data_IF_534111336769
#
_entry.id   IF_534111336769
#
_cell.length_a   1.000
_cell.length_b   1.000
_cell.length_c   1.000
_cell.angle_alpha   90.00
_cell.angle_beta   90.00
_cell.angle_gamma   90.00
#
_symmetry.space_group_name_H-M   'P 1'
#
loop_
_entity.id
_entity.type
_entity.pdbx_description
1 polymer ?
#
# COMPACT_ATOMS: atom_id res chain seq x y z
N UNK A 1 30.18 -57.60 5.90
CA UNK A 1 31.65 -57.84 5.90
C UNK A 1 31.89 -59.07 5.23
N UNK A 2 33.28 -59.31 4.90
CA UNK A 2 33.64 -60.07 4.52
C UNK A 2 34.98 -61.19 5.00
N UNK A 3 34.65 -62.18 5.60
CA UNK A 3 35.61 -62.55 6.48
C UNK A 3 36.17 -64.29 5.81
N UNK A 4 37.36 -64.93 5.33
CA UNK A 4 37.66 -65.45 4.76
C UNK A 4 39.05 -66.52 6.02
N UNK A 5 38.56 -67.58 5.92
CA UNK A 5 39.47 -68.28 6.86
C UNK A 5 41.11 -68.34 5.65
N UNK A 6 42.04 -69.67 6.51
CA UNK A 6 43.29 -70.08 5.93
C UNK A 6 43.23 -70.89 4.84
N UNK A 7 41.90 -71.82 4.24
CA UNK A 7 41.63 -72.93 3.12
C UNK A 7 40.54 -71.83 2.30
N UNK A 8 40.44 -71.16 2.26
CA UNK A 8 39.73 -70.38 1.36
C UNK A 8 38.29 -70.11 1.30
N UNK A 9 37.65 -70.40 2.32
CA UNK A 9 36.29 -70.67 2.65
C UNK A 9 35.83 -69.16 3.19
N UNK A 10 35.14 -68.75 2.53
CA UNK A 10 34.41 -67.32 2.71
C UNK A 10 33.12 -67.20 3.46
N UNK A 11 32.69 -66.36 4.10
CA UNK A 11 31.50 -66.33 4.71
C UNK A 11 31.34 -64.68 4.39
N UNK A 12 29.89 -64.17 3.89
CA UNK A 12 29.28 -63.15 3.66
C UNK A 12 28.63 -62.61 4.64
N UNK A 13 28.58 -61.47 5.65
CA UNK A 13 27.55 -61.17 6.01
C UNK A 13 26.73 -59.97 5.88
N UNK A 14 25.54 -59.56 5.39
CA UNK A 14 24.73 -58.54 4.95
C UNK A 14 23.66 -57.91 6.26
N UNK A 15 24.09 -56.58 6.43
CA UNK A 15 22.83 -55.82 7.07
C UNK A 15 22.37 -55.02 6.08
N UNK A 16 20.97 -54.41 6.55
CA UNK A 16 20.39 -53.44 6.24
C UNK A 16 19.49 -52.91 6.58
N UNK A 17 19.18 -51.26 6.68
CA UNK A 17 18.49 -50.47 7.79
C UNK A 17 17.34 -50.09 6.63
N UNK A 18 16.15 -49.96 6.70
CA UNK A 18 15.04 -49.84 5.74
C UNK A 18 15.10 -48.37 6.19
N UNK A 19 15.14 -47.36 5.45
CA UNK A 19 14.73 -45.56 5.45
C UNK A 19 13.26 -45.52 5.10
N UNK A 20 12.74 -46.17 4.11
CA UNK A 20 11.40 -46.04 3.86
C UNK A 20 10.53 -47.31 3.84
N UNK A 21 9.39 -47.48 4.41
CA UNK A 21 8.60 -48.31 3.93
C UNK A 21 7.21 -48.08 3.93
N UNK A 22 6.12 -49.24 4.52
CA UNK A 22 4.74 -48.79 4.08
C UNK A 22 4.36 -48.27 5.21
N UNK A 23 5.38 -48.16 6.35
CA UNK A 23 5.07 -47.72 7.81
C UNK A 23 5.21 -45.88 7.71
N UNK A 24 6.14 -46.01 6.92
CA UNK A 24 6.75 -44.22 7.08
C UNK A 24 8.57 -44.24 6.40
N UNK A 25 8.93 -43.24 6.73
CA UNK A 25 10.08 -42.57 6.40
C UNK A 25 10.78 -42.07 7.31
N UNK A 26 12.19 -42.12 6.99
CA UNK A 26 13.23 -41.67 8.13
C UNK A 26 13.25 -40.22 7.79
N UNK A 27 13.08 -39.92 6.67
CA UNK A 27 13.10 -38.04 6.14
C UNK A 27 10.94 -37.85 6.28
N UNK A 28 11.59 -36.61 7.11
CA UNK A 28 10.24 -35.37 7.08
C UNK A 28 11.18 -34.49 6.35
N UNK A 29 10.06 -34.01 5.45
CA UNK A 29 9.93 -32.65 5.25
C UNK A 29 8.47 -31.41 5.63
N UNK A 30 9.59 -30.74 6.43
CA UNK A 30 8.96 -29.40 7.09
C UNK A 30 8.57 -28.26 5.88
N UNK A 31 6.93 -28.35 5.14
CA UNK A 31 6.60 -27.99 4.16
C UNK A 31 5.17 -26.85 4.48
N UNK A 32 6.02 -25.69 5.41
CA UNK A 32 4.99 -24.76 5.65
C UNK A 32 4.26 -23.79 4.54
N UNK A 33 3.34 -23.62 3.70
CA UNK A 33 2.81 -22.83 3.50
C UNK A 33 3.18 -21.22 3.52
N UNK A 34 3.15 -20.31 2.69
CA UNK A 34 3.49 -18.78 3.25
C UNK A 34 2.24 -18.18 3.63
N UNK A 35 2.50 -17.20 4.58
CA UNK A 35 1.18 -16.42 5.15
C UNK A 35 1.27 -15.11 4.82
N UNK A 36 0.23 -14.31 5.11
CA UNK A 36 0.03 -12.89 4.84
C UNK A 36 -1.00 -12.49 5.49
N UNK A 37 -0.58 -11.64 6.19
CA UNK A 37 -1.69 -10.40 7.25
C UNK A 37 -1.40 -8.98 6.53
N UNK A 38 -2.27 -7.97 6.28
CA UNK A 38 -2.03 -6.67 6.11
C UNK A 38 -3.27 -6.03 7.06
N UNK A 39 -2.69 -5.17 7.99
CA UNK A 39 -3.49 -4.38 9.04
C UNK A 39 -2.98 -2.98 8.67
N UNK A 40 -3.58 -2.07 9.24
CA UNK A 40 -3.65 -0.48 9.76
C UNK A 40 -3.13 0.08 10.72
N UNK A 41 -2.21 1.07 11.04
CA UNK A 41 -1.77 1.81 11.92
C UNK A 41 -3.13 2.05 12.32
N UNK A 42 -3.21 2.76 14.22
CA UNK A 42 -4.04 3.03 14.84
C UNK A 42 -3.85 4.67 14.64
N UNK A 43 -4.78 5.92 14.35
CA UNK A 43 -4.27 7.18 13.91
C UNK A 43 -4.12 7.45 13.00
N UNK A 44 -3.58 6.62 11.88
CA UNK A 44 -3.04 6.93 10.56
C UNK A 44 -3.99 7.82 9.67
N UNK A 45 -4.87 8.14 10.13
CA UNK A 45 -6.18 9.31 9.35
C UNK A 45 -5.72 10.42 9.70
N UNK A 46 -5.13 10.75 11.27
CA UNK A 46 -4.33 11.81 11.22
C UNK A 46 -3.02 12.32 10.64
N UNK A 47 -1.90 11.29 10.59
CA UNK A 47 -1.61 11.53 9.13
C UNK A 47 -1.31 11.67 8.02
N UNK A 48 -2.72 11.89 7.43
CA UNK A 48 -3.06 11.93 6.11
C UNK A 48 -3.63 13.40 5.99
N UNK A 49 -3.94 14.48 7.71
CA UNK A 49 -4.39 15.84 7.22
C UNK A 49 -3.23 16.56 6.13
N UNK A 50 -4.09 17.28 5.78
CA UNK A 50 -3.31 18.44 5.01
C UNK A 50 -4.31 19.84 5.28
N UNK A 51 -3.45 21.07 5.05
CA UNK A 51 -4.22 21.98 4.87
C UNK A 51 -3.65 22.79 3.91
N UNK A 52 -4.99 23.70 3.21
CA UNK A 52 -4.56 24.18 1.31
C UNK A 52 -5.08 25.55 1.60
N UNK A 53 -4.33 26.52 1.51
CA UNK A 53 -4.34 27.75 1.40
C UNK A 53 -4.80 28.18 -0.57
N UNK A 54 -6.06 28.54 -0.60
CA UNK A 54 -6.65 29.29 -1.87
C UNK A 54 -6.16 30.68 -2.27
N UNK A 55 -5.12 31.20 -1.41
CA UNK A 55 -4.20 32.77 -1.28
C UNK A 55 -3.78 32.60 -3.26
N UNK A 56 -3.55 33.25 -3.95
CA UNK A 56 -2.81 33.37 -4.86
C UNK A 56 -0.90 34.67 -4.23
N UNK A 57 -0.42 34.29 -4.32
CA UNK A 57 0.66 35.17 -4.34
C UNK A 57 0.78 34.85 -2.75
N UNK A 58 1.55 36.54 -1.97
CA UNK A 58 1.36 36.58 -0.64
C UNK A 58 0.19 36.57 0.09
N UNK A 59 0.34 35.77 0.91
CA UNK A 59 -0.48 36.00 2.27
C UNK A 59 -1.75 36.90 2.52
N UNK A 60 -3.08 36.73 2.73
CA UNK A 60 -3.84 37.82 3.04
C UNK A 60 -4.93 37.78 4.36
N UNK A 61 -4.59 38.18 5.07
CA UNK A 61 -5.50 38.71 6.53
C UNK A 61 -6.76 39.38 6.02
N UNK A 62 -7.89 39.34 6.77
CA UNK A 62 -8.52 40.77 7.07
C UNK A 62 -8.37 41.58 8.69
N UNK A 63 -7.10 42.12 8.75
CA UNK A 63 -6.95 42.86 9.99
C UNK A 63 -8.02 44.04 10.52
N UNK A 64 -8.55 44.38 9.34
CA UNK A 64 -9.91 45.14 10.01
C UNK A 64 -11.05 44.74 10.76
N UNK A 65 -10.77 43.22 10.91
CA UNK A 65 -11.95 42.31 11.73
C UNK A 65 -11.12 41.50 12.71
N UNK A 66 -9.88 42.04 13.23
CA UNK A 66 -9.00 40.96 14.06
C UNK A 66 -8.54 40.00 13.29
N UNK A 67 -8.66 39.72 12.10
CA UNK A 67 -7.78 38.41 11.51
C UNK A 67 -6.04 39.04 12.13
N UNK A 68 -5.53 37.91 12.01
CA UNK A 68 -3.71 38.13 11.71
C UNK A 68 -3.23 36.89 11.19
N UNK A 69 -1.89 37.10 10.26
CA UNK A 69 -1.60 36.59 9.91
C UNK A 69 -1.64 34.79 10.77
N UNK A 70 -1.89 33.51 10.00
CA UNK A 70 -1.77 32.59 10.88
C UNK A 70 -0.81 32.45 11.69
N UNK A 71 -0.46 32.54 13.43
CA UNK A 71 0.32 32.59 14.41
C UNK A 71 1.64 32.10 13.97
N UNK A 72 1.85 30.63 12.92
CA UNK A 72 2.79 29.97 12.46
C UNK A 72 3.47 30.31 11.18
N UNK A 73 3.25 31.94 11.21
CA UNK A 73 3.99 32.43 9.85
C UNK A 73 3.93 31.34 8.80
N UNK A 74 2.80 31.07 8.39
CA UNK A 74 2.20 30.48 6.92
C UNK A 74 2.33 30.96 5.92
N UNK A 75 3.21 31.71 5.44
CA UNK A 75 3.28 31.86 4.09
C UNK A 75 2.31 31.36 3.24
N UNK A 76 1.54 31.47 2.44
CA UNK A 76 0.98 30.66 1.23
C UNK A 76 2.29 30.23 0.42
N UNK A 77 2.18 28.77 0.68
CA UNK A 77 3.62 28.10 0.32
C UNK A 77 3.07 27.12 -0.70
N UNK A 78 1.79 26.86 -1.06
CA UNK A 78 1.54 25.88 -1.80
C UNK A 78 0.20 26.37 -3.45
N UNK A 79 0.86 27.78 -3.14
CA UNK A 79 -0.04 28.38 -4.81
C UNK A 79 1.25 27.84 -5.56
N UNK A 80 2.70 27.10 -5.47
CA UNK A 80 3.23 26.93 -6.24
C UNK A 80 2.96 25.56 -7.80
N UNK A 81 1.73 25.10 -7.44
CA UNK A 81 1.32 23.58 -7.58
C UNK A 81 0.71 24.54 -9.17
N UNK A 82 0.02 23.39 -9.71
CA UNK A 82 -1.02 23.22 -11.10
C UNK A 82 -2.30 24.04 -10.39
N UNK A 83 -2.34 24.37 -8.75
CA UNK A 83 -3.67 24.75 -8.96
C UNK A 83 -3.62 26.10 -8.01
N UNK A 84 -4.38 26.15 -7.03
CA UNK A 84 -4.55 28.02 -5.95
C UNK A 84 -4.01 26.63 -4.88
N UNK A 85 -4.24 25.40 -4.93
CA UNK A 85 -2.86 24.81 -3.55
C UNK A 85 -2.87 23.72 -4.14
N UNK A 86 -1.49 23.21 -3.84
CA UNK A 86 -0.90 21.41 -3.84
C UNK A 86 0.10 21.29 -2.52
N UNK A 87 -0.62 20.53 -1.53
CA UNK A 87 -0.07 20.10 -0.78
C UNK A 87 0.16 18.31 -0.44
N UNK A 88 1.72 18.26 -0.19
CA UNK A 88 2.12 16.55 -0.23
C UNK A 88 1.69 16.35 1.44
N UNK A 89 0.62 15.25 1.63
CA UNK A 89 1.24 14.31 3.32
C UNK A 89 2.59 14.65 3.35
N UNK A 90 2.83 14.37 4.73
CA UNK A 90 4.55 13.96 5.05
C UNK A 90 4.52 13.00 5.89
N UNK A 91 4.12 11.78 5.84
CA UNK A 91 3.80 10.63 6.08
C UNK A 91 5.48 9.95 6.61
N UNK A 92 6.12 9.82 7.63
CA UNK A 92 7.14 9.17 7.62
C UNK A 92 7.74 7.80 6.79
N UNK A 93 8.63 7.90 5.82
CA UNK A 93 8.67 6.18 5.48
C UNK A 93 7.53 6.03 3.96
N UNK A 94 6.66 7.19 3.90
CA UNK A 94 5.54 7.03 2.75
C UNK A 94 4.25 6.46 3.41
N UNK A 95 3.30 6.22 2.68
CA UNK A 95 2.01 5.78 2.65
C UNK A 95 1.92 3.87 3.02
N UNK A 96 3.12 3.07 2.56
CA UNK A 96 2.71 2.08 2.87
C UNK A 96 3.51 1.99 4.46
N UNK A 97 3.60 2.95 5.42
CA UNK A 97 3.54 2.77 6.81
C UNK A 97 2.83 2.82 7.50
N UNK A 98 1.93 3.17 7.15
CA UNK A 98 0.06 3.21 7.46
C UNK A 98 -0.14 1.82 7.54
N UNK A 99 0.31 0.72 7.05
CA UNK A 99 -0.17 -0.76 7.31
C UNK A 99 1.12 -1.66 6.99
N UNK A 100 0.73 -2.44 8.51
CA UNK A 100 1.58 -3.18 9.04
C UNK A 100 1.50 -4.71 8.19
N UNK A 101 2.65 -5.03 7.12
CA UNK A 101 2.54 -6.52 6.55
C UNK A 101 3.11 -7.24 7.49
N UNK A 102 2.61 -8.62 7.59
CA UNK A 102 3.03 -9.13 8.76
C UNK A 102 2.95 -11.34 8.00
N UNK A 103 3.33 -11.73 8.90
CA UNK A 103 3.72 -13.88 8.38
C UNK A 103 4.49 -13.87 7.62
N UNK A 104 5.08 -15.35 7.73
CA UNK A 104 6.30 -16.18 7.13
C UNK A 104 6.24 -16.33 5.57
N UNK A 105 7.61 -16.73 5.59
CA UNK A 105 7.94 -17.23 4.11
C UNK A 105 7.75 -18.42 4.21
N UNK A 106 7.66 -19.62 5.69
CA UNK A 106 7.96 -20.40 5.45
C UNK A 106 9.09 -21.19 4.98
N UNK A 107 9.24 -22.42 5.21
CA UNK A 107 10.56 -23.24 5.46
C UNK A 107 11.67 -22.94 4.16
N UNK A 108 10.80 -22.51 2.77
CA UNK A 108 11.53 -22.47 1.87
C UNK A 108 12.58 -21.24 1.39
N UNK A 109 12.11 -20.01 2.56
CA UNK A 109 13.14 -19.11 2.77
C UNK A 109 12.42 -17.71 2.65
N UNK A 110 12.97 -16.89 2.31
CA UNK A 110 12.60 -15.81 1.70
C UNK A 110 12.41 -15.53 0.85
N UNK A 111 11.48 -15.09 -0.24
CA UNK A 111 10.89 -14.77 -1.39
C UNK A 111 10.95 -12.71 -1.45
N UNK A 112 10.01 -13.03 -2.24
CA UNK A 112 9.75 -11.59 -2.86
C UNK A 112 8.22 -10.97 -2.42
N UNK A 113 7.82 -9.45 -1.38
CA UNK A 113 7.28 -8.95 -1.25
C UNK A 113 7.05 -7.83 -2.30
N UNK A 114 5.93 -7.81 -2.66
CA UNK A 114 5.52 -6.91 -3.92
C UNK A 114 4.43 -5.70 -3.26
N UNK A 115 4.03 -4.73 -3.35
CA UNK A 115 2.70 -4.16 -2.70
C UNK A 115 2.53 -2.81 -3.80
N UNK A 116 0.97 -2.37 -4.04
CA UNK A 116 0.56 -1.51 -4.77
C UNK A 116 -0.84 -0.98 -4.14
N UNK A 117 -0.54 0.21 -4.15
CA UNK A 117 -1.28 1.26 -3.38
C UNK A 117 -2.53 1.36 -3.99
N UNK A 118 -3.72 2.36 -3.78
CA UNK A 118 -4.89 2.64 -4.84
C UNK A 118 -6.23 3.13 -3.54
N UNK A 119 -7.08 3.82 -4.18
CA UNK A 119 -8.17 4.23 -3.70
C UNK A 119 -9.61 3.13 -3.76
N UNK A 120 -10.28 2.79 -2.96
CA UNK A 120 -11.66 2.36 -3.19
C UNK A 120 -12.82 2.98 -2.20
N UNK A 121 -13.61 2.24 -2.11
CA UNK A 121 -14.93 2.70 -1.62
C UNK A 121 -16.15 3.98 -1.65
N UNK A 122 -15.34 4.36 -3.34
CA UNK A 122 -15.83 5.64 -3.97
C UNK A 122 -16.71 5.01 -4.92
N UNK A 123 -18.09 5.15 -5.20
CA UNK A 123 -18.89 4.01 -5.98
C UNK A 123 -18.97 4.95 -7.41
N UNK A 124 -19.31 4.57 -8.98
CA UNK A 124 -19.76 5.11 -9.76
C UNK A 124 -20.72 6.51 -10.19
N UNK A 125 -21.09 6.53 -8.92
CA UNK A 125 -22.43 7.55 -8.83
C UNK A 125 -21.82 8.87 -8.12
N UNK A 126 -20.08 8.68 -7.57
CA UNK A 126 -19.66 9.67 -7.03
C UNK A 126 -20.35 9.67 -5.01
N UNK A 127 -19.12 10.07 -4.70
CA UNK A 127 -19.97 10.39 -3.00
C UNK A 127 -19.94 12.28 -2.44
N UNK A 128 -21.16 12.62 -2.55
CA UNK A 128 -21.57 13.56 -2.32
C UNK A 128 -20.20 14.40 -0.99
N UNK A 129 -20.58 15.85 -0.56
CA UNK A 129 -19.56 15.98 0.08
C UNK A 129 -20.14 17.22 0.67
N UNK A 130 -19.62 17.94 1.90
CA UNK A 130 -20.16 19.05 2.33
C UNK A 130 -19.56 20.49 1.56
N UNK A 131 -18.60 20.23 0.49
CA UNK A 131 -18.15 21.25 0.10
C UNK A 131 -19.10 21.92 -0.80
N UNK A 132 -18.39 23.04 -1.53
CA UNK A 132 -19.13 23.72 -2.31
C UNK A 132 -18.46 24.56 -3.16
N UNK A 133 -17.97 24.44 -4.70
CA UNK A 133 -17.10 25.52 -5.24
C UNK A 133 -17.50 27.21 -4.80
N UNK A 134 -16.75 28.05 -5.27
CA UNK A 134 -17.20 29.15 -5.14
C UNK A 134 -18.37 29.57 -6.48
N UNK A 135 -17.70 28.77 -7.99
CA UNK A 135 -18.41 29.05 -9.19
C UNK A 135 -18.77 27.59 -9.05
N UNK A 136 -19.94 27.34 -10.19
CA UNK A 136 -20.07 25.71 -10.37
C UNK A 136 -20.72 24.60 -9.29
N UNK A 137 -21.13 25.11 -7.65
CA UNK A 137 -21.70 24.87 -6.86
C UNK A 137 -21.70 23.41 -5.89
N UNK A 138 -22.30 22.85 -5.92
CA UNK A 138 -21.75 21.46 -4.72
C UNK A 138 -20.92 20.43 -5.49
N UNK A 139 -19.69 19.61 -4.34
CA UNK A 139 -18.85 18.99 -4.73
C UNK A 139 -19.09 17.68 -4.62
N UNK A 140 -18.91 16.64 -5.75
CA UNK A 140 -18.86 15.24 -5.91
C UNK A 140 -18.17 14.63 -6.03
N UNK A 141 -17.33 13.66 -5.01
CA UNK A 141 -15.83 13.34 -5.23
C UNK A 141 -16.21 11.91 -6.15
N UNK A 142 -15.36 11.75 -7.31
CA UNK A 142 -15.12 10.54 -7.88
C UNK A 142 -13.69 9.66 -8.28
N UNK A 143 -13.82 8.50 -8.47
CA UNK A 143 -12.53 7.99 -8.86
C UNK A 143 -12.29 7.78 -9.99
N UNK A 144 -11.25 8.45 -11.24
CA UNK A 144 -11.26 8.53 -12.18
C UNK A 144 -9.89 7.99 -12.39
N UNK A 145 -9.15 7.29 -13.15
CA UNK A 145 -8.04 7.04 -13.05
C UNK A 145 -6.80 6.61 -12.70
N UNK A 146 -7.83 5.96 -11.27
CA UNK A 146 -6.73 6.06 -10.15
C UNK A 146 -6.48 7.28 -9.09
N UNK A 147 -6.76 8.30 -9.46
CA UNK A 147 -7.05 9.75 -8.86
C UNK A 147 -8.28 9.80 -8.46
N UNK A 148 -8.82 10.67 -7.03
CA UNK A 148 -9.47 10.91 -6.94
C UNK A 148 -10.07 12.42 -7.38
N UNK A 149 -11.10 12.59 -7.93
CA UNK A 149 -11.44 13.93 -8.71
C UNK A 149 -12.94 14.35 -7.79
N UNK A 150 -12.64 15.65 -7.40
CA UNK A 150 -13.92 16.27 -6.72
C UNK A 150 -14.36 17.41 -8.10
N UNK A 151 -15.81 16.76 -8.27
CA UNK A 151 -16.53 17.91 -9.78
C UNK A 151 -17.40 18.76 -8.69
N UNK A 152 -17.32 19.49 -9.41
CA UNK A 152 -18.57 20.57 -9.20
C UNK A 152 -20.01 20.01 -9.77
N UNK A 153 -21.29 20.80 -9.97
CA UNK A 153 -22.30 20.44 -10.70
C UNK A 153 -22.37 20.78 -12.42
N UNK A 154 -21.16 21.94 -12.73
CA UNK A 154 -21.31 21.77 -13.77
C UNK A 154 -20.14 20.72 -14.65
N UNK A 155 -19.86 19.53 -13.38
CA UNK A 155 -18.33 19.03 -14.09
C UNK A 155 -17.33 19.47 -14.12
N UNK A 156 -17.02 20.70 -13.61
CA UNK A 156 -15.35 21.25 -13.48
C UNK A 156 -14.49 20.54 -12.26
N UNK A 157 -13.38 20.70 -12.43
CA UNK A 157 -12.81 19.92 -11.84
C UNK A 157 -12.54 20.91 -10.60
N UNK A 158 -12.55 20.57 -9.04
CA UNK A 158 -12.61 21.65 -8.25
C UNK A 158 -11.11 21.05 -7.46
N UNK A 159 -11.24 20.09 -7.10
CA UNK A 159 -10.09 19.24 -6.31
C UNK A 159 -9.33 17.76 -6.94
N UNK A 160 -8.24 17.07 -6.41
CA UNK A 160 -8.07 16.17 -6.73
C UNK A 160 -6.92 15.39 -5.22
N UNK A 161 -6.99 14.66 -5.30
CA UNK A 161 -6.53 13.18 -4.42
C UNK A 161 -5.88 12.67 -4.78
N UNK A 162 -4.29 12.47 -5.43
CA UNK A 162 -3.79 11.32 -5.95
C UNK A 162 -2.84 10.58 -4.99
N UNK A 163 -2.17 9.29 -5.30
CA UNK A 163 -0.92 8.72 -4.28
C UNK A 163 0.32 9.14 -5.63
N UNK A 164 1.53 9.79 -5.01
CA UNK A 164 2.46 10.28 -6.00
C UNK A 164 3.93 9.69 -5.11
N UNK A 165 5.16 9.76 -6.01
CA UNK A 165 6.16 9.27 -5.20
C UNK A 165 6.74 8.05 -5.70
N UNK A 166 7.89 7.76 -5.61
CA UNK A 166 8.25 6.72 -5.49
C UNK A 166 8.13 5.11 -4.69
N UNK A 167 7.73 4.28 -5.63
CA UNK A 167 7.46 2.97 -4.40
C UNK A 167 8.25 3.03 -2.97
N UNK A 168 7.77 2.65 -2.05
CA UNK A 168 8.06 3.02 -0.73
C UNK A 168 8.27 4.89 -0.14
N UNK A 169 7.70 5.46 -1.01
CA UNK A 169 7.85 6.55 -0.33
C UNK A 169 6.66 7.71 -0.92
N UNK A 170 5.75 6.55 -1.01
CA UNK A 170 4.20 7.44 -1.48
C UNK A 170 3.85 8.38 -0.66
N UNK A 171 3.45 9.12 -1.05
CA UNK A 171 2.48 10.84 -0.23
C UNK A 171 1.09 10.54 -1.32
N UNK A 172 -0.20 11.16 -0.44
CA UNK A 172 -1.21 11.89 -0.90
C UNK A 172 -0.57 13.36 -1.35
N UNK A 173 -1.05 13.44 -2.51
CA UNK A 173 -0.79 14.77 -3.11
C UNK A 173 -2.35 14.94 -2.93
N UNK A 174 -2.89 16.33 -2.91
CA UNK A 174 -4.32 17.00 -3.05
C UNK A 174 -3.79 18.15 -3.19
N UNK A 175 -4.21 18.41 -4.63
CA UNK A 175 -4.32 19.40 -4.89
C UNK A 175 -5.82 20.49 -5.35
N UNK A 176 -6.12 22.09 -5.38
CA UNK A 176 -7.24 22.64 -5.57
C UNK A 176 -6.84 23.69 -6.49
N UNK A 177 -8.08 23.58 -7.64
CA UNK A 177 -7.93 23.98 -8.65
C UNK A 177 -9.03 24.75 -8.78
N UNK A 178 -10.31 25.04 -8.18
CA UNK A 178 -10.82 26.11 -7.97
C UNK A 178 -11.31 26.73 -6.22
N UNK A 179 -11.67 27.63 -6.04
CA UNK A 179 -11.87 28.05 -5.05
C UNK A 179 -12.94 27.48 -4.26
N UNK A 180 -13.20 27.28 -2.97
CA UNK A 180 -14.61 26.63 -1.83
C UNK A 180 -14.95 28.45 -1.35
N UNK A 181 -16.74 27.78 -0.99
CA UNK A 181 -17.22 28.68 -0.99
C UNK A 181 -17.57 28.73 0.47
N UNK A 182 -16.86 29.44 1.58
CA UNK A 182 -16.98 29.48 2.69
C UNK A 182 -17.83 29.79 3.51
N UNK A 183 -19.50 30.30 2.78
CA UNK A 183 -20.60 30.80 3.26
C UNK A 183 -20.41 32.73 3.59
N UNK A 184 -21.47 32.55 4.91
CA UNK A 184 -21.26 34.15 5.29
C UNK A 184 -20.46 34.03 6.42
N UNK A 185 -18.98 33.67 6.40
CA UNK A 185 -17.43 34.00 7.68
C UNK A 185 -17.49 35.24 8.04
N UNK A 186 -18.14 36.23 7.45
CA UNK A 186 -18.06 37.63 7.97
C UNK A 186 -16.64 38.27 7.53
N UNK A 187 -16.55 38.21 6.20
CA UNK A 187 -15.44 38.40 5.58
C UNK A 187 -14.30 37.44 6.19
N UNK A 188 -13.46 36.75 6.45
CA UNK A 188 -12.69 35.88 7.26
C UNK A 188 -12.03 35.44 5.56
N UNK A 189 -10.57 35.67 5.81
CA UNK A 189 -10.02 35.13 4.42
C UNK A 189 -9.47 33.90 4.63
N UNK A 190 -9.12 33.36 6.31
CA UNK A 190 -8.22 32.01 6.42
C UNK A 190 -9.30 31.78 7.33
N UNK A 191 -10.49 31.30 6.77
CA UNK A 191 -11.73 30.40 7.31
C UNK A 191 -11.54 28.76 6.69
N UNK A 192 -11.16 27.57 7.97
CA UNK A 192 -11.14 26.61 7.53
C UNK A 192 -12.61 25.39 7.00
N UNK A 193 -12.42 24.97 6.33
CA UNK A 193 -13.63 24.08 6.08
C UNK A 193 -13.03 22.22 5.58
N UNK A 194 -13.60 21.64 6.93
CA UNK A 194 -13.23 20.36 6.67
C UNK A 194 -14.11 19.63 5.29
N UNK A 195 -13.23 18.88 5.01
CA UNK A 195 -13.53 17.91 3.99
C UNK A 195 -14.48 16.49 4.79
N UNK A 196 -16.00 16.69 4.75
CA UNK A 196 -16.91 15.42 5.16
C UNK A 196 -17.60 14.94 3.84
N UNK A 197 -18.72 13.58 4.05
CA UNK A 197 -19.06 13.43 3.17
C UNK A 197 -20.80 13.24 4.08
N UNK A 198 -21.68 14.26 2.80
CA UNK A 198 -23.08 14.27 3.58
C UNK A 198 -23.67 13.27 3.60
N UNK A 199 -23.46 12.03 2.49
CA UNK A 199 -24.49 10.86 2.25
C UNK A 199 -23.88 9.79 2.99
N UNK A 200 -22.82 9.40 3.75
CA UNK A 200 -22.05 8.68 4.13
C UNK A 200 -21.44 8.43 3.19
N UNK A 201 -20.73 6.43 3.34
CA UNK A 201 -20.03 5.89 2.87
C UNK A 201 -18.33 6.35 2.72
N UNK A 202 -17.30 5.90 2.35
CA UNK A 202 -16.23 5.55 2.63
C UNK A 202 -15.11 5.69 1.49
N UNK A 203 -14.03 6.97 1.71
CA UNK A 203 -12.94 6.75 1.15
C UNK A 203 -12.14 6.18 1.35
N UNK A 204 -11.23 5.05 0.99
CA UNK A 204 -10.24 4.41 1.64
C UNK A 204 -9.02 3.53 0.74
N UNK A 205 -7.38 4.46 1.71
CA UNK A 205 -6.40 3.77 0.68
C UNK A 205 -6.32 2.25 1.24
N UNK A 206 -6.20 1.58 0.12
CA UNK A 206 -5.92 0.15 -0.18
C UNK A 206 -4.77 -0.15 -0.43
N UNK A 207 -3.54 -0.78 0.73
CA UNK A 207 -2.71 -1.54 0.11
C UNK A 207 -3.06 -2.83 -0.29
N UNK A 208 -2.66 -3.20 -1.45
CA UNK A 208 -2.72 -4.76 -1.76
C UNK A 208 -1.49 -5.20 -1.90
N UNK A 209 -0.93 -6.30 -1.13
CA UNK A 209 0.96 -7.08 -1.05
C UNK A 209 0.85 -8.38 -1.44
N UNK A 210 1.50 -8.82 -2.58
CA UNK A 210 1.79 -10.45 -2.75
C UNK A 210 2.50 -11.04 -2.33
N UNK A 211 2.97 -11.82 -1.92
CA UNK A 211 3.97 -12.62 -1.54
C UNK A 211 4.35 -13.84 -2.46
N UNK A 212 5.22 -13.95 -2.89
CA UNK A 212 6.25 -15.25 -3.94
C UNK A 212 6.91 -15.98 -3.25
N UNK A 213 6.85 -17.17 -3.39
CA UNK A 213 7.93 -18.34 -2.01
C UNK A 213 8.64 -18.64 -3.50
N UNK A 214 10.52 -19.11 -3.24
CA UNK A 214 10.91 -19.18 -4.12
C UNK A 214 10.75 -21.02 -4.88
N UNK A 215 10.27 -21.44 -5.70
CA UNK A 215 9.90 -22.52 -6.36
C UNK A 215 10.96 -23.34 -6.30
N UNK A 216 11.52 -24.36 -5.74
CA UNK A 216 12.46 -25.56 -6.00
C UNK A 216 12.31 -26.03 -7.30
N UNK A 217 12.51 -26.09 -8.22
CA UNK A 217 12.54 -26.63 -9.32
C UNK A 217 12.75 -28.55 -9.14
N UNK A 218 12.01 -29.02 -8.88
CA UNK A 218 11.55 -30.28 -9.10
C UNK A 218 12.90 -30.73 -9.70
N UNK A 219 13.70 -31.17 -10.15
CA UNK A 219 13.85 -32.21 -11.32
C UNK A 219 13.89 -33.38 -10.90
N UNK A 220 13.08 -33.70 -12.06
CA UNK A 220 12.90 -35.02 -11.76
C UNK A 220 13.83 -35.90 -11.75
N UNK A 221 13.92 -36.88 -11.11
CA UNK A 221 15.19 -37.62 -11.01
C UNK A 221 14.52 -39.51 -11.74
N UNK A 222 14.15 -38.67 -13.15
CA UNK A 222 14.33 -39.87 -13.93
C UNK A 222 15.16 -40.60 -14.80
N UNK A 223 16.08 -40.45 -14.49
CA UNK A 223 17.05 -40.67 -15.77
C UNK A 223 18.79 -40.61 -14.90
N UNK A 224 19.04 -41.07 -13.72
CA UNK A 224 20.43 -41.30 -13.54
C UNK A 224 20.89 -42.68 -12.50
N UNK A 225 19.65 -43.97 -12.72
CA UNK A 225 20.23 -44.97 -12.15
C UNK A 225 19.65 -46.13 -13.69
N UNK A 226 21.05 -46.03 -14.18
CA UNK A 226 21.66 -47.15 -14.75
C UNK A 226 22.33 -48.32 -14.25
N UNK A 227 22.01 -49.30 -13.45
CA UNK A 227 23.20 -50.25 -12.84
C UNK A 227 23.98 -50.40 -13.97
N UNK A 228 24.71 -50.33 -13.87
CA UNK A 228 26.28 -50.88 -14.55
C UNK A 228 26.32 -51.97 -14.90
N UNK A 229 25.72 -52.58 -16.04
CA UNK A 229 26.03 -53.95 -16.08
C UNK A 229 27.82 -54.36 -16.78
N UNK A 230 27.67 -54.97 -15.27
CA UNK A 230 29.17 -55.70 -15.37
C UNK A 230 29.31 -57.06 -15.72
N UNK A 231 29.46 -57.29 -17.35
CA UNK A 231 30.11 -58.54 -17.94
C UNK A 231 31.54 -58.83 -17.71
N UNK A 232 31.32 -60.43 -17.42
CA UNK A 232 32.71 -61.11 -17.27
C UNK A 232 33.15 -61.09 -18.49
#
# INVERSE_FOLDING_TARGET
MTRQDGDGDTVIEKATVDLIDGNGSAFSFDDDGPSLTVGTHDGAAGLLSVELDETVGADRYNGAIGETEDAGGNANTDDAGPGLAQVNTAVSGGLTNLFTIGGSYGSDGPGTVTGTLSFTGIPAGGLATNLTATDGGAITLFLEGGVIVGRDTQLNQVLTIAITGAPGAEQLQTTLYEALNHGADGNKFDSELNLSLTNGGQVQLQYEVRRQQVRFRTQSVADQWRPGSAAI
#
